data_IF_074059939812
#
_entry.id   IF_074059939812
#
_cell.length_a   1.000
_cell.length_b   1.000
_cell.length_c   1.000
_cell.angle_alpha   90.00
_cell.angle_beta   90.00
_cell.angle_gamma   90.00
#
_symmetry.space_group_name_H-M   'P 1'
#
loop_
_entity.id
_entity.type
_entity.pdbx_description
1 polymer ?
#
# COMPACT_ATOMS: atom_id res chain seq x y z
N UNK A 1 12.47 14.16 19.90
CA UNK A 1 13.45 14.15 18.97
C UNK A 1 14.38 15.10 19.17
N UNK A 2 15.77 14.10 18.78
CA UNK A 2 16.98 15.06 19.08
C UNK A 2 17.46 15.21 17.63
N UNK A 3 17.96 16.71 17.51
CA UNK A 3 18.54 16.71 15.74
C UNK A 3 19.64 16.17 15.45
N UNK A 4 19.57 15.25 14.53
CA UNK A 4 21.10 14.65 14.12
C UNK A 4 21.82 15.65 13.99
N UNK A 5 22.77 15.51 13.96
CA UNK A 5 23.78 16.69 13.58
C UNK A 5 24.49 15.86 12.01
N UNK A 6 23.93 16.21 11.05
CA UNK A 6 24.82 16.00 10.02
C UNK A 6 26.44 16.25 9.94
N UNK A 7 26.66 15.19 9.70
CA UNK A 7 28.42 15.43 9.08
C UNK A 7 28.71 15.61 8.13
N UNK A 8 29.85 15.93 7.49
CA UNK A 8 30.20 16.12 5.92
C UNK A 8 30.05 14.79 5.64
N UNK A 9 30.13 13.73 5.97
CA UNK A 9 30.21 12.69 5.53
C UNK A 9 28.81 11.89 5.23
N UNK A 10 28.31 12.13 6.22
CA UNK A 10 26.90 12.06 6.11
C UNK A 10 26.03 12.43 5.24
N UNK A 11 26.25 13.61 5.07
CA UNK A 11 25.68 14.20 3.58
C UNK A 11 26.04 13.76 2.60
N UNK A 12 27.25 13.80 2.38
CA UNK A 12 27.76 12.90 1.11
C UNK A 12 27.42 11.11 0.81
N UNK A 13 27.17 10.72 1.74
CA UNK A 13 26.52 9.28 1.65
C UNK A 13 25.21 9.09 1.40
N UNK A 14 23.88 10.32 1.72
CA UNK A 14 22.91 10.91 1.43
C UNK A 14 22.70 11.36 0.13
N UNK A 15 23.69 12.38 -0.89
CA UNK A 15 23.91 12.40 -2.04
C UNK A 15 24.23 11.59 -3.02
N UNK A 16 24.90 10.63 -2.72
CA UNK A 16 24.69 8.78 -3.32
C UNK A 16 23.72 8.00 -3.36
N UNK A 17 23.09 8.55 -1.83
CA UNK A 17 22.52 7.31 -1.99
C UNK A 17 20.96 7.80 -3.15
N UNK A 18 21.12 9.37 -2.98
CA UNK A 18 19.68 9.43 -3.43
C UNK A 18 19.88 9.16 -5.30
N UNK A 19 20.94 9.92 -5.33
CA UNK A 19 21.70 9.57 -7.01
C UNK A 19 21.91 8.50 -7.55
N UNK A 20 21.87 7.16 -6.41
CA UNK A 20 21.69 6.13 -7.04
C UNK A 20 19.98 5.58 -7.20
N UNK A 21 19.67 5.79 -6.40
CA UNK A 21 18.22 5.88 -6.22
C UNK A 21 17.42 6.28 -7.47
N UNK A 22 17.32 7.41 -7.79
CA UNK A 22 17.40 8.06 -9.50
C UNK A 22 17.77 6.88 -10.63
N UNK A 23 19.12 6.40 -10.52
CA UNK A 23 19.47 5.97 -11.44
C UNK A 23 19.18 4.72 -11.77
N UNK A 24 18.22 4.03 -10.90
CA UNK A 24 17.64 3.02 -10.56
C UNK A 24 16.16 2.73 -10.93
N UNK A 25 15.30 3.88 -10.37
CA UNK A 25 14.03 4.25 -10.89
C UNK A 25 13.92 4.17 -12.78
N UNK A 26 15.02 5.40 -12.92
CA UNK A 26 15.40 6.03 -14.38
C UNK A 26 15.47 4.40 -15.10
N UNK A 27 16.64 3.45 -14.95
CA UNK A 27 17.28 2.93 -15.66
C UNK A 27 16.11 1.18 -15.98
N UNK A 28 15.83 1.18 -14.67
CA UNK A 28 14.75 -0.46 -14.27
C UNK A 28 13.98 -0.43 -14.73
N UNK A 29 12.81 0.18 -13.44
CA UNK A 29 11.89 0.88 -13.91
C UNK A 29 10.80 2.02 -14.60
N UNK A 30 11.98 2.71 -15.19
CA UNK A 30 11.42 3.66 -16.48
C UNK A 30 10.87 4.67 -15.94
N UNK A 31 10.60 4.91 -14.51
CA UNK A 31 9.68 5.51 -13.91
C UNK A 31 9.54 7.27 -14.84
N UNK A 32 10.74 8.42 -14.73
CA UNK A 32 10.34 8.93 -15.36
C UNK A 32 9.67 9.14 -17.01
N UNK A 33 10.05 8.24 -17.69
CA UNK A 33 9.26 8.14 -18.56
C UNK A 33 7.80 7.63 -18.82
N UNK A 34 7.54 6.64 -17.56
CA UNK A 34 6.32 6.46 -17.28
C UNK A 34 5.29 7.67 -16.77
N UNK A 35 5.55 8.54 -16.29
CA UNK A 35 5.11 9.57 -15.87
C UNK A 35 5.21 10.66 -16.61
N UNK A 36 5.89 11.11 -17.49
CA UNK A 36 5.77 11.88 -18.92
C UNK A 36 4.48 11.40 -19.84
N UNK A 37 4.37 10.07 -19.86
CA UNK A 37 3.17 9.24 -20.32
C UNK A 37 1.97 10.16 -19.72
N UNK A 38 1.57 10.14 -18.63
CA UNK A 38 0.30 10.57 -18.01
C UNK A 38 -0.48 11.90 -18.71
N UNK A 39 -1.68 11.59 -18.58
CA UNK A 39 -2.75 11.96 -19.35
C UNK A 39 -2.24 14.06 -18.38
N UNK A 40 -2.61 14.88 -18.85
CA UNK A 40 -2.62 16.19 -18.23
C UNK A 40 -3.63 16.95 -18.95
N UNK A 41 -4.89 17.14 -18.31
CA UNK A 41 -6.50 17.52 -18.16
C UNK A 41 -6.58 19.15 -17.35
N UNK A 42 -5.09 19.69 -17.03
CA UNK A 42 -5.65 20.82 -16.49
C UNK A 42 -5.59 21.80 -17.97
N UNK A 43 -6.43 23.30 -17.29
CA UNK A 43 -6.64 23.87 -18.22
C UNK A 43 -5.40 25.04 -18.67
N UNK A 44 -4.31 25.06 -17.69
CA UNK A 44 -3.41 26.03 -17.71
C UNK A 44 -1.96 25.05 -17.13
N UNK A 45 -1.00 24.52 -18.64
CA UNK A 45 0.38 23.73 -18.51
C UNK A 45 1.13 24.29 -18.15
N UNK A 46 0.72 25.37 -17.58
CA UNK A 46 2.59 26.18 -17.51
C UNK A 46 4.15 25.49 -17.13
N UNK A 47 3.47 25.04 -16.10
CA UNK A 47 4.44 24.02 -15.56
C UNK A 47 4.04 22.22 -16.06
N UNK A 48 5.09 21.85 -16.78
CA UNK A 48 5.12 20.63 -16.98
C UNK A 48 4.68 19.31 -16.13
N UNK A 49 3.78 18.32 -16.29
CA UNK A 49 3.25 17.29 -15.50
C UNK A 49 4.54 16.75 -14.98
N UNK A 50 5.40 16.00 -15.66
CA UNK A 50 6.48 15.68 -14.81
C UNK A 50 7.15 16.18 -13.82
N UNK A 51 7.64 17.93 -13.83
CA UNK A 51 8.00 18.32 -12.94
C UNK A 51 7.08 19.00 -11.83
N UNK A 52 5.94 18.56 -12.05
CA UNK A 52 4.90 17.98 -10.64
C UNK A 52 4.88 17.20 -10.01
N UNK A 53 4.77 15.99 -10.42
CA UNK A 53 4.47 14.35 -10.62
C UNK A 53 5.72 14.07 -9.61
N UNK A 54 7.39 13.95 -10.51
CA UNK A 54 7.97 13.47 -9.83
C UNK A 54 8.52 14.13 -8.59
N UNK A 55 9.02 15.47 -8.36
CA UNK A 55 9.13 16.19 -7.09
C UNK A 55 8.25 15.31 -5.89
N UNK A 56 6.75 15.23 -5.87
CA UNK A 56 6.13 14.39 -4.79
C UNK A 56 6.34 13.02 -4.63
N UNK A 57 6.51 12.12 -5.97
CA UNK A 57 6.90 11.26 -5.89
C UNK A 57 8.14 11.07 -5.08
N UNK A 58 9.06 11.99 -5.25
CA UNK A 58 10.34 11.95 -4.58
C UNK A 58 10.29 12.06 -3.19
N UNK A 59 9.59 13.03 -2.64
CA UNK A 59 8.84 13.69 -1.11
C UNK A 59 8.52 12.22 -0.76
N UNK A 60 7.36 11.64 -1.00
CA UNK A 60 6.98 10.58 -0.66
C UNK A 60 7.85 9.43 -0.70
N UNK A 61 8.56 9.61 -1.00
CA UNK A 61 9.79 8.24 -1.11
C UNK A 61 10.73 8.53 0.06
N UNK A 62 11.34 9.59 0.16
CA UNK A 62 11.84 10.43 1.33
C UNK A 62 11.33 10.95 2.75
N UNK A 63 9.87 9.98 2.75
CA UNK A 63 8.98 10.13 4.04
C UNK A 63 8.63 11.65 4.83
N UNK A 64 8.71 12.34 3.55
CA UNK A 64 8.14 13.72 4.07
C UNK A 64 6.81 14.01 4.06
N UNK A 65 6.11 14.44 5.71
CA UNK A 65 4.90 14.79 6.00
C UNK A 65 4.57 15.53 5.03
N UNK A 66 3.66 15.66 4.23
CA UNK A 66 2.46 16.78 4.22
C UNK A 66 3.16 17.61 2.20
N UNK A 67 2.36 18.17 1.75
CA UNK A 67 2.80 19.02 0.92
C UNK A 67 3.64 20.59 0.89
N UNK A 68 3.48 20.94 2.37
CA UNK A 68 3.60 22.24 2.62
C UNK A 68 5.60 22.35 3.04
N UNK A 69 6.10 20.77 3.71
CA UNK A 69 7.37 20.59 3.84
C UNK A 69 8.12 20.20 2.51
N UNK A 70 7.53 20.14 1.14
CA UNK A 70 8.44 19.85 0.11
C UNK A 70 8.30 21.84 -0.32
N UNK A 71 8.25 22.93 -0.03
CA UNK A 71 8.15 23.97 -0.33
C UNK A 71 8.99 24.89 1.11
N UNK A 72 8.93 24.18 2.10
CA UNK A 72 10.09 24.58 3.32
C UNK A 72 11.52 23.45 3.10
N UNK A 73 12.04 23.02 2.09
CA UNK A 73 12.88 22.25 2.08
C UNK A 73 14.17 23.14 1.79
N UNK A 74 15.19 22.53 2.54
CA UNK A 74 16.46 23.45 2.43
C UNK A 74 16.98 23.66 1.02
N UNK A 75 17.76 24.93 0.88
CA UNK A 75 17.97 25.30 -0.26
C UNK A 75 18.94 24.47 -0.90
N UNK A 76 19.53 23.56 -0.44
CA UNK A 76 20.42 22.21 -1.19
C UNK A 76 19.42 21.22 -1.44
N UNK A 77 18.47 21.02 -0.70
CA UNK A 77 17.34 20.08 -1.40
C UNK A 77 16.58 20.66 -2.67
N UNK A 78 16.30 22.02 -2.67
CA UNK A 78 15.76 22.61 -3.65
C UNK A 78 16.36 22.28 -4.84
N UNK A 79 17.80 23.26 -4.54
CA UNK A 79 18.77 22.83 -5.85
C UNK A 79 18.81 21.26 -6.59
N UNK A 80 18.97 20.32 -5.46
CA UNK A 80 19.05 19.01 -6.06
C UNK A 80 17.52 18.66 -7.11
N UNK A 81 16.63 18.85 -6.42
CA UNK A 81 15.05 19.17 -7.31
C UNK A 81 15.15 19.51 -8.57
N UNK A 82 15.37 20.56 -8.38
CA UNK A 82 16.03 21.37 -9.87
C UNK A 82 16.35 20.76 -10.91
N UNK A 83 17.61 20.29 -10.08
CA UNK A 83 18.99 19.83 -11.32
C UNK A 83 17.97 17.76 -11.60
N UNK A 84 17.30 17.46 -10.98
CA UNK A 84 16.59 16.56 -11.39
C UNK A 84 15.47 16.47 -12.20
N UNK A 85 14.88 17.46 -11.75
CA UNK A 85 13.55 17.92 -13.14
C UNK A 85 13.72 18.60 -14.27
N UNK A 86 14.96 19.38 -14.36
CA UNK A 86 15.35 20.32 -15.18
C UNK A 86 14.44 21.40 -15.01
N UNK A 87 13.96 22.02 -14.12
CA UNK A 87 12.95 23.06 -14.27
C UNK A 87 12.08 24.02 -12.78
N UNK A 88 11.48 24.75 -12.72
CA UNK A 88 10.95 25.23 -11.38
C UNK A 88 10.48 24.07 -11.14
N UNK A 89 9.98 23.91 -9.56
CA UNK A 89 9.97 23.43 -8.53
C UNK A 89 8.30 23.97 -8.39
N UNK A 90 7.01 23.17 -8.46
CA UNK A 90 6.05 23.68 -8.55
C UNK A 90 5.53 24.00 -7.18
N UNK A 91 4.72 25.14 -7.00
CA UNK A 91 4.10 25.65 -5.64
C UNK A 91 2.91 24.33 -4.87
N UNK A 92 2.56 24.68 -4.22
CA UNK A 92 1.66 23.86 -3.75
C UNK A 92 -0.14 23.67 -4.17
N UNK A 93 -0.22 24.84 -4.69
CA UNK A 93 -1.45 24.81 -5.79
C UNK A 93 -1.66 24.24 -7.04
N UNK A 94 -0.26 24.68 -7.90
CA UNK A 94 -0.07 23.75 -8.65
C UNK A 94 0.16 21.67 -8.31
N UNK A 95 0.52 21.72 -7.21
CA UNK A 95 0.18 20.22 -7.13
C UNK A 95 -0.78 19.84 -6.84
N UNK A 96 -1.48 20.37 -5.69
CA UNK A 96 -3.40 20.28 -5.56
C UNK A 96 -3.96 20.10 -7.12
N UNK A 97 -4.12 21.04 -7.75
CA UNK A 97 -4.68 21.05 -9.32
C UNK A 97 -4.13 20.12 -9.67
N UNK A 98 -3.23 19.36 -10.21
CA UNK A 98 -3.05 18.29 -10.65
C UNK A 98 -3.43 17.19 -10.22
N UNK A 99 -3.08 16.45 -8.64
CA UNK A 99 -3.62 15.50 -8.16
C UNK A 99 -5.08 15.47 -8.23
N UNK A 100 -5.84 16.72 -8.60
CA UNK A 100 -7.39 16.36 -8.48
C UNK A 100 -8.06 16.04 -9.58
N UNK A 101 -6.79 15.84 -11.08
CA UNK A 101 -7.25 15.73 -12.48
C UNK A 101 -6.54 14.31 -12.74
N UNK A 102 -5.99 14.52 -12.01
CA UNK A 102 -4.52 13.05 -12.64
C UNK A 102 -5.73 11.48 -12.34
N UNK A 103 -6.02 10.90 -13.64
CA UNK A 103 -6.87 9.73 -13.48
C UNK A 103 -5.77 8.75 -12.56
N UNK A 104 -6.43 8.31 -11.64
CA UNK A 104 -5.81 7.22 -10.63
C UNK A 104 -5.67 6.10 -11.43
N UNK A 105 -6.17 5.76 -12.00
CA UNK A 105 -5.38 4.49 -13.10
C UNK A 105 -4.96 4.42 -13.65
N UNK A 106 -3.97 5.54 -14.50
CA UNK A 106 -2.85 5.46 -14.73
C UNK A 106 -1.57 5.36 -13.93
N UNK A 107 -1.91 5.72 -12.81
CA UNK A 107 -1.00 5.38 -11.47
C UNK A 107 -0.51 4.03 -11.22
N UNK A 108 -2.26 3.32 -10.97
CA UNK A 108 -2.08 1.93 -11.06
C UNK A 108 -1.53 1.54 -11.73
N UNK A 109 -1.51 1.86 -13.40
CA UNK A 109 -0.64 0.92 -14.18
C UNK A 109 0.52 0.93 -13.78
N UNK A 110 1.23 2.12 -13.77
CA UNK A 110 2.89 2.36 -13.60
C UNK A 110 2.88 1.49 -12.33
N UNK A 111 2.39 1.46 -11.09
CA UNK A 111 2.93 0.79 -10.34
C UNK A 111 2.54 -0.36 -10.59
N UNK A 112 1.56 -1.41 -11.50
CA UNK A 112 1.18 -2.59 -11.70
C UNK A 112 2.50 -2.79 -12.78
N UNK A 113 2.88 -2.11 -13.59
CA UNK A 113 4.38 -2.32 -14.15
C UNK A 113 5.48 -2.53 -13.33
N UNK A 114 5.52 -1.78 -12.98
CA UNK A 114 6.60 -1.86 -11.78
C UNK A 114 6.61 -3.00 -10.69
N UNK A 115 5.69 -3.98 -10.50
CA UNK A 115 5.20 -4.93 -9.84
C UNK A 115 6.09 -6.42 -10.99
N UNK A 116 5.35 -5.89 -12.22
CA UNK A 116 5.84 -6.94 -13.31
C UNK A 116 7.40 -6.99 -13.64
N UNK A 117 8.04 -5.92 -13.77
CA UNK A 117 9.74 -5.70 -13.41
C UNK A 117 10.09 -6.33 -11.79
N UNK A 118 9.49 -6.20 -10.86
CA UNK A 118 9.98 -7.14 -9.81
C UNK A 118 9.84 -8.13 -9.58
N UNK A 119 8.74 -9.11 -10.13
CA UNK A 119 8.73 -10.43 -10.78
C UNK A 119 9.31 -11.17 -12.12
N UNK A 120 9.74 -10.21 -13.23
CA UNK A 120 10.88 -10.93 -13.94
C UNK A 120 12.18 -10.66 -13.60
N UNK A 121 12.49 -9.17 -12.30
CA UNK A 121 13.99 -9.61 -12.08
C UNK A 121 13.70 -10.67 -10.81
N UNK A 122 12.65 -11.90 -10.75
CA UNK A 122 12.63 -12.82 -9.27
C UNK A 122 13.05 -12.59 -8.27
N UNK A 123 11.95 -11.05 -8.00
CA UNK A 123 12.52 -10.61 -6.59
C UNK A 123 12.45 -11.59 -5.39
N UNK A 124 10.78 -12.46 -5.66
CA UNK A 124 10.26 -13.24 -5.05
C UNK A 124 10.49 -14.72 -5.18
N UNK A 125 11.65 -15.02 -5.68
CA UNK A 125 11.94 -16.77 -6.02
C UNK A 125 12.52 -17.50 -4.71
N UNK A 126 12.51 -16.35 -3.95
CA UNK A 126 12.87 -17.41 -2.70
C UNK A 126 11.52 -17.67 -1.69
N UNK A 127 10.67 -16.99 -2.06
CA UNK A 127 9.84 -16.52 -1.36
C UNK A 127 9.35 -15.61 -0.16
N UNK A 128 8.57 -15.69 0.95
CA UNK A 128 8.45 -14.43 2.02
C UNK A 128 8.67 -15.24 3.37
N UNK A 129 7.77 -15.97 3.17
CA UNK A 129 7.94 -17.31 4.63
C UNK A 129 7.96 -18.74 3.90
N UNK A 130 8.90 -19.06 4.54
CA UNK A 130 9.03 -20.98 4.36
C UNK A 130 8.99 -21.56 3.24
N UNK A 131 9.33 -20.41 1.65
CA UNK A 131 9.36 -20.62 -0.03
C UNK A 131 8.13 -20.36 -0.09
N UNK A 132 6.80 -19.88 0.38
CA UNK A 132 5.84 -19.44 -0.20
C UNK A 132 6.14 -17.88 -0.23
N UNK A 133 5.61 -17.13 -1.26
CA UNK A 133 4.76 -15.99 -1.41
C UNK A 133 3.79 -15.69 -0.48
N UNK A 134 4.19 -15.28 0.92
CA UNK A 134 2.59 -14.87 1.80
C UNK A 134 2.43 -13.19 1.68
N UNK A 135 0.93 -13.19 1.67
CA UNK A 135 0.85 -11.88 1.06
C UNK A 135 -0.90 -11.23 2.17
N UNK A 136 -0.41 -10.22 2.81
CA UNK A 136 -1.20 -9.37 3.93
C UNK A 136 -2.62 -9.12 3.16
N UNK A 137 -3.82 -8.97 3.37
CA UNK A 137 -5.11 -8.62 3.10
C UNK A 137 -5.51 -7.91 4.62
N UNK A 138 -5.54 -6.30 4.76
CA UNK A 138 -6.47 -5.54 5.69
C UNK A 138 -6.64 -4.23 4.61
N UNK A 139 -7.95 -3.82 6.10
CA UNK A 139 -8.10 -2.52 5.59
C UNK A 139 -7.76 -0.93 6.31
N UNK A 140 -7.36 -0.39 5.27
CA UNK A 140 -6.71 1.09 5.83
C UNK A 140 -7.23 2.49 5.73
N UNK A 141 -7.56 2.69 6.69
CA UNK A 141 -8.30 4.31 6.85
C UNK A 141 -7.83 5.56 6.44
N UNK A 142 -7.59 5.67 5.07
CA UNK A 142 -6.50 7.08 4.52
C UNK A 142 -6.63 8.28 4.77
N UNK A 143 -8.19 8.35 5.26
CA UNK A 143 -8.39 10.00 5.71
C UNK A 143 -9.94 10.17 6.11
N UNK A 144 -10.10 10.89 7.32
CA UNK A 144 -11.04 11.27 8.66
C UNK A 144 -11.18 12.55 8.68
N UNK A 145 -12.54 12.79 8.77
CA UNK A 145 -13.06 14.09 8.80
C UNK A 145 -14.79 14.50 9.47
N UNK A 146 -15.04 15.66 10.28
CA UNK A 146 -16.39 15.94 10.79
C UNK A 146 -16.31 17.14 9.81
N UNK A 147 -15.62 17.66 9.22
CA UNK A 147 -16.04 19.13 8.67
C UNK A 147 -15.75 18.86 6.96
N UNK A 148 -15.02 18.10 6.54
CA UNK A 148 -14.83 18.09 4.71
C UNK A 148 -14.95 16.36 5.02
N UNK A 149 -16.01 16.32 3.32
CA UNK A 149 -16.83 15.59 2.79
C UNK A 149 -16.42 15.24 1.08
N UNK A 150 -16.57 14.34 0.61
CA UNK A 150 -16.72 14.11 -1.63
C UNK A 150 -17.59 13.44 -1.46
N UNK A 151 -18.34 12.88 -2.62
CA UNK A 151 -19.30 12.20 -3.20
C UNK A 151 -18.87 10.99 -2.41
N UNK A 152 -17.57 10.46 -2.67
CA UNK A 152 -17.12 9.05 -2.59
C UNK A 152 -16.60 9.20 -0.77
N UNK A 153 -17.19 9.72 0.22
CA UNK A 153 -16.55 9.40 1.31
C UNK A 153 -17.66 8.28 1.96
N UNK A 154 -17.13 7.75 2.69
CA UNK A 154 -18.08 6.74 3.49
C UNK A 154 -18.18 7.35 4.85
N UNK A 155 -19.19 7.25 5.47
CA UNK A 155 -19.95 7.84 6.56
C UNK A 155 -20.11 7.09 7.44
N UNK A 156 -19.69 7.71 9.00
CA UNK A 156 -19.49 6.93 10.49
C UNK A 156 -20.66 7.94 11.33
N UNK A 157 -21.14 7.72 12.22
CA UNK A 157 -21.45 8.14 14.17
C UNK A 157 -20.24 8.52 14.39
N UNK A 158 -19.28 9.39 14.73
CA UNK A 158 -18.54 9.32 16.31
C UNK A 158 -19.07 9.32 17.36
N UNK A 159 -17.91 8.59 18.39
CA UNK A 159 -18.86 8.53 19.46
C UNK A 159 -19.43 9.67 20.43
N UNK A 160 -19.23 10.78 19.67
CA UNK A 160 -20.43 12.37 19.59
C UNK A 160 -21.29 12.42 19.33
N UNK A 161 -21.80 11.24 18.36
CA UNK A 161 -23.14 11.53 17.66
C UNK A 161 -23.00 12.30 16.13
N UNK A 162 -21.75 12.83 16.34
CA UNK A 162 -21.27 14.11 14.91
C UNK A 162 -21.05 13.01 13.76
N UNK A 163 -21.51 13.21 12.56
CA UNK A 163 -20.94 12.34 11.25
C UNK A 163 -19.61 12.34 11.12
N UNK A 164 -19.23 11.34 10.71
CA UNK A 164 -17.77 11.61 10.50
C UNK A 164 -17.90 10.89 8.91
N UNK A 165 -16.37 11.78 7.70
CA UNK A 165 -16.52 11.44 6.54
C UNK A 165 -15.13 10.79 6.34
N UNK A 166 -14.76 9.50 5.83
CA UNK A 166 -13.47 9.23 5.72
C UNK A 166 -13.29 7.95 4.50
N UNK A 167 -12.44 7.93 3.84
CA UNK A 167 -12.10 7.15 3.33
C UNK A 167 -11.00 6.11 3.77
N UNK A 168 -11.62 4.74 3.43
CA UNK A 168 -10.65 3.14 3.47
C UNK A 168 -10.60 2.47 2.20
N UNK A 169 -9.63 1.77 2.48
CA UNK A 169 -9.41 0.96 1.20
C UNK A 169 -9.13 -0.29 1.97
N UNK A 170 -9.13 -1.46 0.52
CA UNK A 170 -8.72 -2.86 1.23
C UNK A 170 -7.24 -2.49 0.56
N UNK A 171 -6.06 -3.43 1.34
CA UNK A 171 -4.61 -3.30 0.91
C UNK A 171 -4.25 -4.65 0.96
N UNK A 172 -3.44 -5.03 -0.21
CA UNK A 172 -2.98 -6.52 -0.74
C UNK A 172 -1.29 -5.99 -0.60
N UNK A 173 -0.27 -7.01 0.41
CA UNK A 173 0.92 -6.61 0.57
C UNK A 173 1.55 -7.82 0.98
N UNK A 174 2.85 -8.07 0.52
CA UNK A 174 3.81 -9.49 0.80
C UNK A 174 3.93 -8.79 2.10
N UNK A 175 3.93 -10.12 2.95
CA UNK A 175 4.46 -10.53 4.25
C UNK A 175 5.67 -11.60 4.58
N UNK A 176 6.50 -11.31 5.91
CA UNK A 176 7.48 -11.76 5.61
C UNK A 176 8.93 -11.29 5.82
N UNK A 177 9.76 -11.91 4.81
CA UNK A 177 10.61 -11.40 4.45
C UNK A 177 10.84 -10.40 3.68
N UNK A 178 11.65 -9.12 3.46
CA UNK A 178 11.61 -8.16 2.70
C UNK A 178 12.30 -8.45 0.60
N UNK A 179 11.39 -7.92 0.43
CA UNK A 179 11.28 -6.53 0.02
C UNK A 179 9.48 -7.07 0.55
N UNK A 180 9.10 -5.51 1.38
CA UNK A 180 7.69 -5.41 1.62
C UNK A 180 7.13 -4.73 0.30
N UNK A 181 6.18 -5.62 -0.66
CA UNK A 181 5.26 -4.54 -1.78
C UNK A 181 4.08 -4.64 -1.72
N UNK A 182 3.18 -3.69 -2.06
CA UNK A 182 1.70 -3.07 -2.14
C UNK A 182 1.61 -4.04 -3.88
N UNK A 183 0.73 -5.09 -3.68
CA UNK A 183 0.36 -5.74 -4.82
C UNK A 183 -0.99 -4.91 -5.86
N UNK A 184 -1.42 -4.22 -4.71
CA UNK A 184 -2.77 -3.57 -4.69
C UNK A 184 -3.53 -3.10 -4.05
N UNK A 185 -4.73 -2.11 -4.16
CA UNK A 185 -5.42 -1.46 -3.15
C UNK A 185 -6.85 -1.14 -3.94
N UNK A 186 -8.01 -1.44 -2.93
CA UNK A 186 -9.21 -1.45 -3.62
C UNK A 186 -9.82 -0.71 -2.52
N UNK A 187 -10.20 0.80 -3.07
CA UNK A 187 -11.02 2.11 -2.35
C UNK A 187 -12.61 1.70 -1.87
N UNK A 188 -12.85 1.31 -0.89
CA UNK A 188 -14.34 1.01 -0.22
C UNK A 188 -15.19 1.88 -1.01
N UNK A 189 -16.37 1.58 -1.96
CA UNK A 189 -17.70 2.50 -2.20
C UNK A 189 -18.87 2.90 -1.22
N UNK A 190 -19.43 4.38 -0.87
CA UNK A 190 -20.19 4.92 -0.11
C UNK A 190 -20.97 4.36 -0.88
N UNK A 191 -22.20 3.51 -0.06
CA UNK A 191 -23.98 3.00 -0.75
C UNK A 191 -23.92 2.23 -1.71
N UNK A 192 -22.77 1.25 -2.04
CA UNK A 192 -22.74 0.22 -3.43
C UNK A 192 -23.86 -0.09 -4.02
N UNK A 193 -24.87 0.11 -4.16
CA UNK A 193 -26.67 -0.21 -3.80
C UNK A 193 -27.26 -0.62 -2.85
N UNK A 194 -26.59 -0.52 -1.87
CA UNK A 194 -27.66 -0.87 -0.20
C UNK A 194 -27.63 0.55 0.60
N UNK A 195 -28.55 0.36 1.57
CA UNK A 195 -28.71 1.78 2.70
C UNK A 195 -27.09 1.79 3.08
N UNK A 196 -26.59 0.59 3.54
CA UNK A 196 -25.22 0.62 4.11
C UNK A 196 -23.43 0.66 3.26
N UNK A 197 -22.74 1.71 3.47
CA UNK A 197 -21.64 1.69 2.92
C UNK A 197 -20.67 0.23 2.72
N UNK A 198 -20.07 0.19 1.93
CA UNK A 198 -19.64 -1.21 1.41
C UNK A 198 -18.54 -1.48 2.02
N UNK A 199 -18.37 -2.81 2.83
CA UNK A 199 -17.66 -3.50 3.88
C UNK A 199 -16.08 -3.44 3.29
N UNK A 200 -15.46 -4.57 3.96
CA UNK A 200 -14.08 -4.33 4.08
C UNK A 200 -13.76 -5.84 3.05
N UNK A 201 -14.91 -6.83 3.25
CA UNK A 201 -15.22 -7.96 2.70
C UNK A 201 -15.57 -7.70 1.53
N UNK A 202 -16.04 -7.10 1.13
CA UNK A 202 -16.64 -7.01 -0.55
C UNK A 202 -15.34 -6.18 -1.57
N UNK A 203 -14.83 -5.15 -0.37
CA UNK A 203 -13.31 -4.53 -1.51
C UNK A 203 -12.57 -5.69 -1.34
N UNK A 204 -12.40 -6.22 -0.20
CA UNK A 204 -11.35 -7.60 -0.49
C UNK A 204 -11.32 -8.47 -1.33
N UNK A 205 -12.67 -9.20 -1.45
CA UNK A 205 -12.71 -10.21 -2.86
C UNK A 205 -12.96 -9.33 -4.25
N UNK A 206 -13.14 -8.04 -4.24
CA UNK A 206 -12.78 -7.70 -5.74
C UNK A 206 -11.31 -7.13 -6.07
N UNK A 207 -10.73 -6.96 -4.87
CA UNK A 207 -9.26 -6.76 -4.95
C UNK A 207 -8.39 -8.33 -5.37
N UNK A 208 -8.89 -9.09 -4.65
CA UNK A 208 -8.26 -10.08 -5.28
C UNK A 208 -8.42 -10.71 -6.52
N UNK A 209 -10.02 -10.62 -6.92
CA UNK A 209 -10.04 -10.67 -8.53
C UNK A 209 -9.56 -10.20 -9.01
N UNK A 210 -8.92 -9.07 -8.94
CA UNK A 210 -8.57 -7.85 -9.66
C UNK A 210 -6.56 -7.75 -9.43
N UNK A 211 -6.19 -8.25 -8.66
CA UNK A 211 -4.61 -8.88 -8.68
C UNK A 211 -4.40 -10.44 -9.36
N UNK A 212 -5.65 -11.20 -9.14
CA UNK A 212 -5.84 -12.37 -10.06
C UNK A 212 -5.49 -12.27 -11.56
N UNK A 213 -6.27 -11.43 -12.01
CA UNK A 213 -6.23 -11.53 -13.66
C UNK A 213 -4.88 -10.52 -13.92
N UNK A 214 -4.70 -9.71 -13.30
CA UNK A 214 -3.20 -8.08 -13.65
C UNK A 214 -2.43 -8.91 -13.38
N UNK A 215 -1.92 -10.00 -12.44
CA UNK A 215 -0.25 -10.38 -11.40
C UNK A 215 -0.51 -11.51 -11.29
N UNK A 216 -1.54 -12.87 -11.81
CA UNK A 216 -0.66 -14.33 -11.67
C UNK A 216 0.03 -14.87 -12.02
N UNK A 217 0.85 -15.34 -11.76
CA UNK A 217 0.70 -16.07 -10.00
C UNK A 217 1.07 -14.46 -9.02
N UNK A 218 0.39 -13.63 -8.27
CA UNK A 218 0.97 -12.75 -7.43
C UNK A 218 1.42 -13.12 -5.67
N UNK A 219 0.86 -14.15 -5.74
CA UNK A 219 1.25 -14.83 -3.55
C UNK A 219 0.41 -16.44 -3.71
N UNK A 220 1.01 -17.06 -3.23
CA UNK A 220 0.85 -18.54 -2.81
C UNK A 220 -0.13 -18.61 -1.88
N UNK A 221 -0.22 -17.30 -0.67
CA UNK A 221 -0.73 -17.85 0.88
C UNK A 221 -1.26 -16.08 0.51
N UNK A 222 -2.39 -15.73 0.96
CA UNK A 222 -3.27 -14.87 1.65
C UNK A 222 -3.13 -15.20 3.73
N UNK A 223 -2.62 -14.16 3.91
CA UNK A 223 -3.00 -14.08 5.59
C UNK A 223 -3.64 -12.68 5.75
N UNK A 224 -5.01 -13.42 6.81
CA UNK A 224 -5.68 -12.19 6.98
C UNK A 224 -6.07 -12.11 8.63
N UNK A 225 -6.43 -11.12 9.40
CA UNK A 225 -7.62 -11.43 10.33
C UNK A 225 -9.10 -12.06 10.50
N UNK A 226 -9.48 -12.02 11.95
CA UNK A 226 -10.58 -12.44 11.95
C UNK A 226 -11.39 -12.02 11.07
N UNK A 227 -11.37 -10.80 10.96
CA UNK A 227 -12.40 -9.71 10.52
C UNK A 227 -12.94 -10.76 8.83
N UNK A 228 -11.72 -11.48 8.32
CA UNK A 228 -11.84 -12.00 7.14
C UNK A 228 -12.20 -13.63 7.53
N UNK A 229 -12.62 -14.01 8.42
CA UNK A 229 -12.86 -15.34 8.66
C UNK A 229 -14.75 -15.49 8.43
N UNK A 230 -14.66 -15.62 7.17
CA UNK A 230 -15.95 -15.80 6.03
C UNK A 230 -15.94 -16.90 4.98
N UNK A 231 -17.02 -17.82 5.21
CA UNK A 231 -16.90 -18.36 4.03
C UNK A 231 -16.88 -17.87 2.46
N UNK A 232 -17.74 -17.06 2.31
CA UNK A 232 -17.75 -16.16 1.04
C UNK A 232 -16.14 -15.54 0.67
N UNK A 233 -15.53 -15.25 1.54
CA UNK A 233 -14.31 -14.67 1.11
C UNK A 233 -12.97 -15.91 1.03
N UNK A 234 -13.02 -17.03 1.58
CA UNK A 234 -12.63 -17.98 1.24
C UNK A 234 -12.35 -19.00 0.20
N UNK A 235 -13.90 -18.55 0.31
CA UNK A 235 -14.82 -19.64 -1.38
C UNK A 235 -13.65 -18.58 -2.58
N UNK A 236 -13.73 -16.92 -2.81
CA UNK A 236 -13.10 -16.56 -3.55
C UNK A 236 -11.17 -16.54 -3.66
N UNK A 237 -10.97 -16.60 -2.56
CA UNK A 237 -9.11 -17.17 -2.58
C UNK A 237 -9.26 -18.63 -3.22
N UNK A 238 -9.93 -19.45 -2.81
CA UNK A 238 -10.18 -20.86 -3.50
C UNK A 238 -10.21 -20.86 -5.02
N UNK A 239 -11.52 -19.96 -5.53
CA UNK A 239 -11.77 -19.71 -6.65
C UNK A 239 -10.24 -19.24 -7.47
N UNK A 240 -9.62 -17.94 -7.04
CA UNK A 240 -8.19 -18.04 -7.42
C UNK A 240 -6.94 -18.85 -7.20
N UNK A 241 -7.18 -20.23 -6.90
CA UNK A 241 -5.95 -20.83 -6.13
C UNK A 241 -4.80 -20.21 -5.63
N UNK A 242 -5.57 -19.73 -4.52
CA UNK A 242 -4.92 -18.99 -3.39
C UNK A 242 -5.12 -19.87 -2.30
N UNK A 243 -3.93 -20.39 -1.41
CA UNK A 243 -4.24 -20.75 0.06
C UNK A 243 -3.90 -19.78 1.16
N UNK A 244 -5.02 -19.94 2.29
CA UNK A 244 -5.49 -18.76 3.14
C UNK A 244 -4.83 -19.08 4.91
N UNK A 245 -4.31 -18.42 5.56
CA UNK A 245 -4.18 -18.65 6.79
C UNK A 245 -4.80 -17.16 7.37
N UNK A 246 -5.74 -17.60 8.05
CA UNK A 246 -6.93 -16.40 8.69
C UNK A 246 -6.69 -16.59 9.94
N UNK A 247 -6.59 -15.65 11.04
CA UNK A 247 -6.66 -15.74 12.73
C UNK A 247 -8.35 -16.19 13.24
N UNK A 248 -8.03 -17.44 13.94
CA UNK A 248 -9.71 -17.44 14.19
C UNK A 248 -9.27 -16.66 15.95
N UNK A 249 -10.02 -15.85 16.13
CA UNK A 249 -10.41 -15.09 17.17
C UNK A 249 -11.52 -15.48 18.28
N UNK A 250 -12.57 -15.40 17.98
CA UNK A 250 -14.16 -15.45 18.79
C UNK A 250 -14.06 -17.08 19.33
N UNK A 251 -13.98 -16.81 20.21
CA UNK A 251 -14.06 -18.37 21.47
C UNK A 251 -15.19 -19.02 21.56
N UNK A 252 -16.74 -17.89 20.87
CA UNK A 252 -17.67 -18.21 20.73
C UNK A 252 -18.17 -19.53 19.79
N UNK A 253 -17.51 -18.83 18.87
CA UNK A 253 -17.86 -19.60 17.20
C UNK A 253 -17.47 -21.16 17.55
N UNK A 254 -18.25 -21.78 16.93
CA UNK A 254 -18.31 -23.47 16.91
C UNK A 254 -17.05 -23.79 16.14
N UNK A 255 -16.64 -22.98 14.98
CA UNK A 255 -15.23 -23.50 14.51
C UNK A 255 -14.01 -23.60 15.49
N UNK A 256 -14.24 -22.27 16.52
CA UNK A 256 -13.11 -22.32 17.27
C UNK A 256 -13.31 -23.93 18.35
N UNK A 257 -14.19 -24.03 19.16
CA UNK A 257 -14.54 -24.85 19.90
C UNK A 257 -14.01 -26.15 19.09
N UNK A 258 -14.21 -26.61 17.61
CA UNK A 258 -13.92 -27.66 17.11
C UNK A 258 -12.34 -27.91 16.79
N UNK A 259 -11.77 -26.85 16.57
CA UNK A 259 -10.29 -26.95 16.87
C UNK A 259 -9.73 -26.93 18.11
N UNK A 260 -9.89 -26.29 19.33
CA UNK A 260 -9.56 -26.41 20.61
C UNK A 260 -9.78 -28.02 21.07
N UNK A 261 -11.03 -28.28 20.59
CA UNK A 261 -11.14 -30.27 20.97
C UNK A 261 -10.23 -30.97 20.01
N UNK A 262 -9.72 -30.58 18.72
CA UNK A 262 -9.37 -31.56 17.93
C UNK A 262 -7.37 -31.07 18.58
N UNK A 263 -7.25 -30.03 19.12
CA UNK A 263 -6.21 -30.15 19.61
C UNK A 263 -5.59 -30.71 20.92
N UNK A 264 -6.95 -30.82 21.83
CA UNK A 264 -6.94 -31.51 23.07
C UNK A 264 -6.69 -32.50 22.75
N UNK A 265 -7.51 -33.27 21.69
CA UNK A 265 -7.21 -34.67 21.60
C UNK A 265 -6.37 -35.96 21.08
N UNK A 266 -5.54 -34.33 20.06
CA UNK A 266 -4.46 -34.57 19.55
C UNK A 266 -2.90 -34.26 19.79
N UNK A 267 -2.26 -34.60 20.64
CA UNK A 267 -1.09 -34.25 21.41
C UNK A 267 0.01 -34.67 20.20
N UNK A 268 0.30 -35.11 19.54
CA UNK A 268 1.04 -35.76 18.09
C UNK A 268 0.97 -34.23 17.20
N UNK A 269 0.12 -33.70 17.02
CA UNK A 269 0.67 -32.22 16.36
C UNK A 269 1.13 -31.15 17.09
N UNK A 270 1.20 -30.99 18.27
CA UNK A 270 1.52 -29.88 19.01
C UNK A 270 3.03 -29.62 18.11
N UNK A 271 3.12 -28.58 18.31
CA UNK A 271 5.20 -27.98 17.98
C UNK A 271 5.38 -27.22 18.48
N UNK A 272 6.30 -27.40 19.62
CA UNK A 272 7.18 -26.20 20.09
C UNK A 272 8.04 -25.68 19.29
N UNK A 273 8.52 -24.29 19.66
CA UNK A 273 9.46 -23.70 18.78
C UNK A 273 9.71 -22.43 19.63
N UNK A 274 11.30 -22.07 19.95
CA UNK A 274 11.23 -21.08 20.41
C UNK A 274 11.85 -19.51 19.51
N UNK A 275 11.05 -18.47 20.66
CA UNK A 275 11.34 -17.11 19.43
C UNK A 275 11.35 -16.04 20.59
N UNK A 276 13.01 -15.95 20.66
CA UNK A 276 13.94 -15.32 21.75
C UNK A 276 13.83 -16.32 23.02
N UNK A 277 13.31 -15.48 24.06
CA UNK A 277 13.13 -16.01 25.03
C UNK A 277 11.79 -17.02 26.11
N UNK A 278 10.81 -16.85 24.84
CA UNK A 278 9.36 -17.61 25.19
C UNK A 278 9.26 -18.71 24.20
N UNK A 279 9.03 -19.87 24.59
CA UNK A 279 8.96 -20.85 23.87
C UNK A 279 7.40 -20.78 23.64
N UNK A 280 7.24 -20.96 22.62
CA UNK A 280 4.93 -20.88 21.82
C UNK A 280 5.27 -22.28 21.35
N UNK A 281 3.95 -22.62 21.60
CA UNK A 281 3.19 -24.24 21.29
C UNK A 281 2.51 -24.05 20.06
N UNK A 282 2.40 -24.77 18.92
CA UNK A 282 1.60 -24.35 18.00
C UNK A 282 1.02 -26.44 17.87
#
# INVERSE_FOLDING_TARGET
MLPHKHTKEGVLNEKLALKKLLTYMKSVYKIPQKIKGLSDERKRKSIPLFNIVMPVLIFLMLQYEGFHTIFSAPESMEKRLKNCIRGKIPRVDAVRDLLSRIDPKEIEEIHAQTIDVLKRNRVFREGTIGGYVAAGIDGVELFSSTKKSCPDCLSRKNGTGKTEYFHRSVVCMTVGKSPHVIFGQEMLKPRDGSEKDEGGLTGAKRLIRHLKKRHSPFADVIVADALYLNAPFINTLKECGLETVIRLKDERRLLFQDAESMFQRDEGRKRSFRKGKKSIEV
#
